data_IF_015200798781
#
_entry.id   IF_015200798781
#
_cell.length_a   1.000
_cell.length_b   1.000
_cell.length_c   1.000
_cell.angle_alpha   90.00
_cell.angle_beta   90.00
_cell.angle_gamma   90.00
#
_symmetry.space_group_name_H-M   'P 1'
#
loop_
_entity.id
_entity.type
_entity.pdbx_description
1 polymer ?
#
# COMPACT_ATOMS: atom_id res chain seq x y z
N UNK A 1 23.36 12.25 -27.50
CA UNK A 1 22.52 11.03 -27.20
C UNK A 1 21.86 11.69 -26.14
N UNK A 2 19.94 11.83 -26.49
CA UNK A 2 19.24 12.58 -25.16
C UNK A 2 19.12 11.55 -24.04
N UNK A 3 19.18 12.58 -23.16
CA UNK A 3 19.25 11.61 -21.93
C UNK A 3 17.39 11.83 -21.54
N UNK A 4 16.67 10.58 -21.56
CA UNK A 4 15.54 10.37 -21.58
C UNK A 4 15.42 10.47 -19.94
N UNK A 5 14.69 11.64 -19.00
CA UNK A 5 14.73 11.97 -17.17
C UNK A 5 14.03 10.41 -17.18
N UNK A 6 14.56 9.79 -16.13
CA UNK A 6 14.51 8.89 -15.27
C UNK A 6 13.07 9.29 -14.74
N UNK A 7 12.03 9.17 -15.27
CA UNK A 7 10.76 9.07 -14.76
C UNK A 7 10.47 7.39 -13.61
N UNK A 8 11.05 7.56 -12.51
CA UNK A 8 10.62 6.76 -11.64
C UNK A 8 9.70 5.95 -11.32
N UNK A 9 9.32 5.12 -12.46
CA UNK A 9 8.04 4.08 -11.97
C UNK A 9 7.89 3.54 -10.47
N UNK A 10 7.28 4.46 -9.36
CA UNK A 10 6.78 4.58 -8.42
C UNK A 10 6.27 2.96 -8.74
N UNK A 11 6.38 1.97 -7.40
CA UNK A 11 6.09 0.53 -7.72
C UNK A 11 4.57 0.45 -7.48
N UNK A 12 4.07 -0.46 -7.83
CA UNK A 12 2.37 -0.57 -7.38
C UNK A 12 2.17 -0.48 -6.09
N UNK A 13 3.09 -0.96 -5.03
CA UNK A 13 3.15 -0.84 -3.47
C UNK A 13 3.25 0.42 -2.51
N UNK A 14 4.10 1.73 -3.94
CA UNK A 14 3.83 3.34 -3.51
C UNK A 14 2.82 4.07 -3.96
N UNK A 15 1.90 3.38 -4.57
CA UNK A 15 1.17 3.97 -5.23
C UNK A 15 0.00 3.86 -4.92
N UNK A 16 0.26 2.72 -4.04
CA UNK A 16 -1.57 2.06 -2.92
C UNK A 16 -1.45 3.03 -1.96
N UNK A 17 0.35 2.90 -1.37
CA UNK A 17 0.44 3.54 0.05
C UNK A 17 0.07 5.05 -0.03
N UNK A 18 0.80 5.69 -1.14
CA UNK A 18 0.14 7.37 -1.52
C UNK A 18 -1.39 6.85 -1.62
N UNK A 19 -2.04 6.52 -2.72
CA UNK A 19 -3.56 5.81 -2.70
C UNK A 19 -4.45 6.32 -1.16
N UNK A 20 -3.80 5.08 -0.39
CA UNK A 20 -4.89 4.39 1.07
C UNK A 20 -4.24 5.87 2.01
N UNK A 21 -3.13 5.61 2.23
CA UNK A 21 -2.07 6.40 3.40
C UNK A 21 -1.58 7.68 3.03
N UNK A 22 -1.60 8.51 2.24
CA UNK A 22 -0.79 9.60 2.02
C UNK A 22 -0.10 10.10 2.68
N UNK A 23 1.60 9.77 2.93
CA UNK A 23 2.11 10.52 4.05
C UNK A 23 2.79 11.84 3.53
N UNK A 24 2.49 13.13 4.14
CA UNK A 24 2.44 14.14 3.32
C UNK A 24 3.88 14.33 4.42
N UNK A 25 4.82 15.27 3.31
CA UNK A 25 6.16 15.55 3.87
C UNK A 25 6.18 16.17 4.90
N UNK A 26 4.81 17.39 5.45
CA UNK A 26 5.12 18.07 6.53
C UNK A 26 3.99 17.70 7.49
N UNK A 27 4.00 16.06 7.79
CA UNK A 27 3.46 15.54 9.08
C UNK A 27 4.23 15.80 10.25
N UNK A 28 4.48 15.93 10.88
CA UNK A 28 4.67 15.06 12.69
C UNK A 28 5.13 13.75 12.19
N UNK A 29 6.78 13.78 12.78
CA UNK A 29 7.36 12.23 12.75
C UNK A 29 6.42 11.17 13.48
N UNK A 30 5.54 11.70 14.59
CA UNK A 30 4.25 10.47 14.96
C UNK A 30 3.54 10.27 14.21
N UNK A 31 2.94 11.51 13.29
CA UNK A 31 1.70 10.95 12.51
C UNK A 31 2.26 10.00 11.02
N UNK A 32 3.71 10.27 10.44
CA UNK A 32 4.47 9.59 9.73
C UNK A 32 4.29 8.36 10.11
N UNK A 33 5.07 8.21 11.25
CA UNK A 33 4.88 6.33 11.83
C UNK A 33 3.78 5.56 12.23
N UNK A 34 2.76 6.49 12.48
CA UNK A 34 1.31 6.57 12.33
C UNK A 34 1.01 5.62 10.99
N UNK A 35 0.86 6.61 10.29
CA UNK A 35 0.14 6.29 9.15
C UNK A 35 1.18 4.96 8.15
N UNK A 36 2.42 4.44 8.56
CA UNK A 36 3.27 3.80 8.14
C UNK A 36 2.72 2.55 8.77
N UNK A 37 1.93 2.51 10.26
CA UNK A 37 1.92 1.24 10.73
C UNK A 37 0.50 1.05 10.14
N UNK A 38 -0.59 2.02 10.08
CA UNK A 38 -1.63 2.14 9.88
C UNK A 38 -1.47 1.31 8.26
N UNK A 39 -1.09 1.96 7.51
CA UNK A 39 -0.84 0.66 6.15
C UNK A 39 -0.22 -0.47 6.13
N UNK A 40 0.86 -0.93 7.44
CA UNK A 40 0.94 -2.17 7.57
C UNK A 40 -0.11 -2.97 8.00
N UNK A 41 -1.02 -2.49 8.69
CA UNK A 41 -2.24 -3.35 9.44
C UNK A 41 -3.32 -3.41 8.05
N UNK A 42 -3.24 -2.01 6.97
CA UNK A 42 -3.95 -2.35 6.11
C UNK A 42 -3.85 -3.54 4.95
N UNK A 43 -2.12 -4.00 5.07
CA UNK A 43 -2.27 -4.44 4.35
C UNK A 43 -2.19 -6.23 4.61
N UNK A 44 -2.07 -6.17 5.73
CA UNK A 44 -2.24 -7.67 6.94
C UNK A 44 -4.14 -8.04 6.49
N UNK A 45 -4.70 -7.07 7.03
CA UNK A 45 -5.93 -7.18 6.57
C UNK A 45 -6.73 -7.43 5.67
N UNK A 46 -6.13 -6.65 4.32
CA UNK A 46 -6.53 -7.06 2.56
C UNK A 46 -5.96 -8.08 2.08
N UNK A 47 -4.73 -8.92 3.01
CA UNK A 47 -4.36 -10.22 2.60
C UNK A 47 -4.95 -11.40 3.73
N UNK A 48 -5.71 -11.10 4.73
CA UNK A 48 -6.45 -12.08 5.43
C UNK A 48 -8.00 -12.05 4.62
N UNK A 49 -8.48 -10.68 4.20
CA UNK A 49 -9.97 -11.01 3.41
C UNK A 49 -9.46 -11.43 2.31
N UNK A 50 -8.54 -11.75 1.63
CA UNK A 50 -8.33 -11.86 0.18
C UNK A 50 -8.15 -13.62 0.76
N UNK A 51 -7.71 -14.00 1.31
CA UNK A 51 -7.44 -15.35 1.73
C UNK A 51 -9.22 -16.26 1.89
N UNK A 52 -9.51 -15.28 2.98
CA UNK A 52 -10.99 -15.76 3.37
C UNK A 52 -11.82 -15.98 2.49
N UNK A 53 -11.98 -14.92 1.07
CA UNK A 53 -12.85 -14.94 -0.17
C UNK A 53 -12.05 -16.03 -0.79
N UNK A 54 -11.02 -16.31 -0.92
CA UNK A 54 -10.26 -17.85 -1.93
C UNK A 54 -10.96 -18.87 -1.47
N UNK A 55 -10.94 -18.91 0.00
CA UNK A 55 -11.04 -20.15 0.92
C UNK A 55 -12.90 -20.52 0.95
N UNK A 56 -13.09 -19.41 0.81
CA UNK A 56 -14.67 -19.42 0.71
C UNK A 56 -15.05 -19.50 -0.95
N UNK A 57 -14.64 -19.45 -1.76
CA UNK A 57 -14.86 -19.52 -3.34
C UNK A 57 -14.79 -21.30 -3.30
N UNK A 58 -13.25 -21.81 -2.87
CA UNK A 58 -12.97 -23.07 -2.86
C UNK A 58 -13.80 -23.87 -2.12
N UNK A 59 -14.36 -23.88 -0.98
CA UNK A 59 -15.52 -24.57 -0.59
C UNK A 59 -17.09 -23.99 -0.89
N UNK A 60 -17.35 -23.17 -1.55
CA UNK A 60 -18.55 -23.05 -2.50
C UNK A 60 -18.17 -23.93 -3.49
N UNK A 61 -17.48 -24.18 -4.34
CA UNK A 61 -17.13 -24.88 -5.99
C UNK A 61 -17.49 -26.08 -4.96
#
# INVERSE_FOLDING_TARGET
MEQQPATEKKTLLQTLRESVLPVKPNDHVVVKFGKNIGFGVFLVLFSCVSLAIVLSISLAL
#
